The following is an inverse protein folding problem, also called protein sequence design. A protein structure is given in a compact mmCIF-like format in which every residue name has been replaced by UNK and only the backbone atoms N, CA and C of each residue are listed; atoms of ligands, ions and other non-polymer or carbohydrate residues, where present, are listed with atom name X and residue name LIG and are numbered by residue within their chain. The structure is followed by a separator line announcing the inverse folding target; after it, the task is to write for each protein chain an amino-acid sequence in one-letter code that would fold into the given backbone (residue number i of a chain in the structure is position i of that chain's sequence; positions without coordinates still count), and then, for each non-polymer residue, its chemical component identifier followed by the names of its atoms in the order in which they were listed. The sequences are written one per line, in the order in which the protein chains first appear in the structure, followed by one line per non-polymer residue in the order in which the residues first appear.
data_IF_266460169545
#
_entry.id   IF_266460169545
#
_cell.length_a   1.000
_cell.length_b   1.000
_cell.length_c   1.000
_cell.angle_alpha   90.00
_cell.angle_beta   90.00
_cell.angle_gamma   90.00
#
_symmetry.space_group_name_H-M   'P 1'
#
loop_
_entity.id
_entity.type
_entity.pdbx_description
1 polymer ?
#
# COMPACT_ATOMS: atom_id res chain seq x y z
N UNK A 1 -3.90 -7.88 -1.20
CA UNK A 1 -2.96 -6.98 -0.51
C UNK A 1 -3.73 -5.96 0.16
N UNK A 2 -3.88 -6.53 1.88
CA UNK A 2 -4.72 -5.36 2.33
C UNK A 2 -3.74 -3.82 2.96
N UNK A 3 -4.98 -3.18 2.74
CA UNK A 3 -4.36 -1.77 2.34
C UNK A 3 -4.89 -0.53 3.81
N UNK A 4 -3.97 -0.69 4.76
CA UNK A 4 -4.92 -0.26 5.83
C UNK A 4 -4.24 1.30 6.01
N UNK A 5 -5.13 1.80 6.14
CA UNK A 5 -4.60 3.80 5.21
C UNK A 5 -4.42 4.33 6.85
N UNK A 6 -3.45 5.31 6.96
CA UNK A 6 -3.57 6.08 7.68
C UNK A 6 -3.91 7.30 6.94
N UNK A 7 -4.85 7.90 7.76
CA UNK A 7 -5.45 9.36 7.15
C UNK A 7 -4.46 10.54 7.57
N UNK A 8 -4.24 11.30 6.61
CA UNK A 8 -3.32 12.51 6.57
C UNK A 8 -3.68 13.61 7.55
N UNK A 9 -4.67 13.21 8.16
CA UNK A 9 -5.20 14.18 9.16
C UNK A 9 -4.93 13.95 10.58
N UNK A 10 -4.48 12.15 11.01
CA UNK A 10 -3.33 12.13 11.90
C UNK A 10 -2.40 12.73 12.02
N UNK A 11 -1.72 13.67 11.02
CA UNK A 11 -0.35 14.27 11.41
C UNK A 11 -0.59 15.24 12.46
N UNK A 12 -1.89 16.15 12.32
CA UNK A 12 -1.95 17.43 12.74
C UNK A 12 -3.34 16.97 14.18
N UNK A 13 -3.61 15.75 14.58
CA UNK A 13 -4.51 15.77 15.32
C UNK A 13 -3.89 15.28 16.34
N UNK A 14 -4.88 16.57 17.66
CA UNK A 14 -3.69 16.01 18.92
C UNK A 14 -4.04 14.96 19.70
N UNK A 15 -5.26 14.77 19.47
CA UNK A 15 -5.53 13.26 20.09
C UNK A 15 -4.46 11.92 19.65
N UNK A 16 -4.10 11.97 18.50
CA UNK A 16 -2.82 11.42 18.03
C UNK A 16 -1.48 11.43 18.49
N UNK A 17 -1.17 12.88 18.26
CA UNK A 17 -0.11 13.29 18.99
C UNK A 17 0.16 12.84 20.54
N UNK A 18 -0.68 12.63 21.34
CA UNK A 18 -1.07 12.17 22.71
C UNK A 18 -1.00 10.81 23.53
N UNK A 19 -1.32 10.26 22.22
CA UNK A 19 -1.19 8.84 22.05
C UNK A 19 0.60 8.24 22.51
N UNK A 20 0.66 7.41 23.69
CA UNK A 20 1.87 6.99 24.10
C UNK A 20 2.15 5.83 22.47
N UNK A 21 3.33 5.85 22.27
CA UNK A 21 4.18 4.87 21.48
C UNK A 21 3.59 3.30 21.25
N UNK A 22 2.98 2.86 22.53
CA UNK A 22 2.09 1.99 22.59
C UNK A 22 0.97 1.83 21.95
N UNK A 23 0.06 2.44 22.58
CA UNK A 23 -1.40 2.91 21.85
C UNK A 23 -1.07 3.08 20.68
N UNK A 24 -0.51 3.98 20.21
CA UNK A 24 -0.43 4.23 18.59
C UNK A 24 0.15 2.90 17.87
N UNK A 25 0.96 2.08 18.26
CA UNK A 25 1.49 0.86 17.43
C UNK A 25 0.45 -0.38 17.62
N UNK A 26 -0.62 -0.48 18.70
CA UNK A 26 -1.71 -1.24 18.66
C UNK A 26 -2.70 -0.58 18.06
N UNK A 27 -2.95 0.53 17.67
CA UNK A 27 -4.11 0.99 16.93
C UNK A 27 -4.05 0.50 15.43
N UNK A 28 -2.62 1.35 15.07
CA UNK A 28 -1.97 1.11 13.56
C UNK A 28 -1.88 -1.10 13.79
N UNK A 29 -1.55 -1.14 14.34
CA UNK A 29 -1.79 -3.15 14.33
C UNK A 29 -3.10 -3.52 14.24
N UNK A 30 -4.44 -2.97 14.65
CA UNK A 30 -5.41 -3.02 14.73
C UNK A 30 -6.18 -2.80 13.25
N UNK A 31 -5.97 -1.80 12.66
CA UNK A 31 -6.36 -1.20 11.69
C UNK A 31 -6.13 -2.74 10.56
N UNK A 32 -4.53 -3.20 10.85
CA UNK A 32 -4.01 -3.95 9.90
C UNK A 32 -4.33 -5.64 9.73
N UNK A 33 -5.17 -5.73 10.92
CA UNK A 33 -5.56 -7.25 11.76
C UNK A 33 -7.08 -7.22 11.03
N UNK A 34 -7.85 -5.99 11.26
CA UNK A 34 -9.27 -5.79 11.21
C UNK A 34 -9.15 -5.75 9.31
N UNK A 35 -8.38 -5.09 8.75
CA UNK A 35 -8.66 -5.04 7.07
C UNK A 35 -8.35 -6.60 6.40
N UNK A 36 -7.46 -7.24 7.27
CA UNK A 36 -6.80 -8.52 7.06
C UNK A 36 -7.99 -9.28 7.20
N UNK A 37 -8.80 -9.52 8.24
CA UNK A 37 -9.89 -10.24 8.71
C UNK A 37 -11.00 -9.78 8.18
N UNK A 38 -11.27 -9.08 7.66
CA UNK A 38 -12.50 -8.07 6.71
C UNK A 38 -13.76 -7.95 7.69
N UNK A 39 -13.16 -7.76 9.26
CA UNK A 39 -14.26 -7.42 10.89
C UNK A 39 -14.66 -6.23 10.53
N UNK A 40 -14.39 -5.05 9.74
CA UNK A 40 -14.55 -3.39 10.02
C UNK A 40 -14.49 -3.06 11.09
N UNK A 41 -13.21 -3.25 11.44
CA UNK A 41 -13.00 -2.92 13.03
C UNK A 41 -12.96 -3.13 14.14
N UNK A 42 -13.99 -4.47 14.04
CA UNK A 42 -14.34 -5.36 15.36
C UNK A 42 -13.02 -6.17 15.81
N UNK A 43 -12.35 -6.00 16.74
CA UNK A 43 -11.37 -6.35 17.90
C UNK A 43 -11.77 -7.25 18.42
N UNK A 44 -11.87 -8.63 18.83
CA UNK A 44 -11.75 -9.29 19.09
C UNK A 44 -10.69 -9.70 20.49
N UNK A 45 -11.40 -9.43 22.13
CA UNK A 45 -10.53 -9.47 22.84
C UNK A 45 -9.37 -10.18 22.79
N UNK A 46 -9.59 -11.84 22.43
CA UNK A 46 -8.48 -12.80 23.03
C UNK A 46 -7.45 -12.47 21.61
N UNK A 47 -7.50 -10.94 20.70
CA UNK A 47 -6.91 -11.14 19.54
C UNK A 47 -6.12 -9.69 19.79
N UNK A 48 -6.29 -9.11 21.26
CA UNK A 48 -5.58 -7.87 21.48
C UNK A 48 -4.04 -8.93 21.64
N UNK A 49 -3.47 -9.50 22.36
CA UNK A 49 -2.26 -10.53 22.43
C UNK A 49 -1.66 -10.32 20.93
N UNK A 50 -1.86 -10.36 19.90
CA UNK A 50 -1.23 -10.62 18.76
C UNK A 50 -1.02 -9.01 18.11
N UNK A 51 -1.48 -8.08 18.49
CA UNK A 51 -0.99 -6.66 18.31
C UNK A 51 -0.24 -5.78 18.67
N UNK A 52 0.14 -6.49 19.62
CA UNK A 52 1.71 -6.23 20.28
C UNK A 52 2.64 -7.00 20.95
N UNK A 53 3.90 -7.06 20.53
CA UNK A 53 4.66 -8.35 21.06
C UNK A 53 4.62 -8.30 22.59
N UNK A 54 4.70 -7.24 23.07
CA UNK A 54 4.28 -7.59 25.03
C UNK A 54 2.78 -7.71 25.42
N UNK A 55 2.10 -7.90 24.58
CA UNK A 55 0.88 -7.77 24.93
C UNK A 55 0.28 -6.17 24.91
N UNK A 56 -1.01 -6.79 25.02
CA UNK A 56 -2.12 -4.85 24.89
C UNK A 56 -2.41 -5.56 26.50
N UNK A 57 -1.95 -4.10 27.39
CA UNK A 57 -2.38 -3.93 28.39
C UNK A 57 -3.79 -3.18 29.12
N UNK A 58 -4.38 -3.19 29.94
CA UNK A 58 -5.79 -2.36 29.96
C UNK A 58 -5.38 -0.86 30.05
N UNK A 59 -4.12 -0.83 30.40
CA UNK A 59 -3.91 1.21 30.33
C UNK A 59 -3.86 1.44 29.26
N UNK A 60 -3.66 0.88 28.13
CA UNK A 60 -3.09 0.97 26.39
C UNK A 60 -4.79 0.78 26.10
N UNK A 61 -5.28 0.12 26.60
CA UNK A 61 -6.90 0.24 26.13
C UNK A 61 -7.47 1.18 25.92
N UNK A 62 -7.28 1.67 27.68
CA UNK A 62 -8.27 2.45 27.82
C UNK A 62 -8.01 3.67 27.51
N UNK A 63 -6.42 4.20 27.30
CA UNK A 63 -6.24 4.97 26.72
C UNK A 63 -6.53 5.19 25.09
N UNK A 64 -6.87 4.18 24.51
CA UNK A 64 -7.35 4.06 23.18
C UNK A 64 -8.87 4.31 23.07
N UNK A 65 -9.68 4.40 23.93
CA UNK A 65 -10.98 4.10 24.29
C UNK A 65 -10.92 5.74 24.71
N UNK A 66 -10.40 6.50 25.74
CA UNK A 66 -10.61 8.04 26.58
C UNK A 66 -9.84 9.09 25.16
N UNK A 67 -9.47 8.12 24.23
CA UNK A 67 -8.57 9.43 23.09
C UNK A 67 -9.76 8.71 21.58
N UNK A 68 -11.06 7.87 21.99
CA UNK A 68 -12.00 8.30 21.55
C UNK A 68 -11.79 7.45 19.85
N UNK A 69 -10.37 6.92 19.79
CA UNK A 69 -10.44 6.25 18.51
C UNK A 69 -11.19 4.67 18.90
N UNK A 70 -11.32 4.11 20.04
CA UNK A 70 -11.75 2.83 20.08
C UNK A 70 -12.94 2.77 21.25
N UNK A 71 -13.88 2.17 20.85
CA UNK A 71 -15.34 1.80 21.83
C UNK A 71 -14.95 0.32 22.51
N UNK A 72 -15.41 0.23 23.67
CA UNK A 72 -15.23 -0.94 24.91
C UNK A 72 -16.74 -1.85 24.54
N UNK A 73 -16.86 -3.14 23.99
CA UNK A 73 -17.85 -3.67 24.32
C UNK A 73 -17.46 -4.90 24.96
N UNK A 74 -18.59 -5.72 24.88
CA UNK A 74 -18.59 -6.80 26.38
C UNK A 74 -17.61 -8.01 25.42
N UNK A 75 -17.58 -8.40 24.25
CA UNK A 75 -16.57 -9.38 23.80
C UNK A 75 -15.51 -8.77 22.86
N UNK A 76 -15.77 -7.62 22.55
CA UNK A 76 -14.87 -7.01 21.49
C UNK A 76 -14.49 -5.53 21.94
N UNK A 77 -13.38 -4.91 20.91
CA UNK A 77 -12.84 -3.52 21.12
C UNK A 77 -13.63 -3.18 19.33
N UNK A 78 -14.34 -2.07 19.28
CA UNK A 78 -14.82 -1.47 18.19
C UNK A 78 -13.74 -0.08 17.69
N UNK A 79 -13.23 -0.19 16.42
CA UNK A 79 -12.37 0.75 16.13
C UNK A 79 -13.97 1.84 15.34
N UNK A 80 -13.28 3.09 16.01
CA UNK A 80 -14.28 3.97 15.67
C UNK A 80 -13.94 4.93 14.24
N UNK A 81 -14.76 5.44 13.55
CA UNK A 81 -14.73 5.76 12.33
C UNK A 81 -14.34 5.28 11.24
N UNK A 82 -14.54 3.91 11.26
CA UNK A 82 -13.69 2.81 10.14
C UNK A 82 -14.18 3.44 8.87
N UNK A 83 -15.31 3.79 8.70
CA UNK A 83 -16.32 4.03 7.15
C UNK A 83 -15.38 5.29 6.90
N UNK A 84 -15.33 6.38 7.53
CA UNK A 84 -14.29 7.31 7.16
C UNK A 84 -12.98 7.27 6.29
N UNK A 85 -12.40 6.06 7.19
CA UNK A 85 -11.07 5.70 7.08
C UNK A 85 -10.56 4.87 6.22
N UNK A 86 -11.34 3.57 6.27
CA UNK A 86 -10.77 1.95 5.38
C UNK A 86 -12.06 1.84 4.53
N UNK A 87 -11.83 0.58 3.71
CA UNK A 87 -12.68 0.14 2.69
C UNK A 87 -13.75 -1.07 3.94
N UNK A 88 -14.94 -0.78 3.48
CA UNK A 88 -15.50 -2.08 3.86
C UNK A 88 -15.11 -3.37 3.45
N UNK A 89 -15.07 -4.75 4.41
CA UNK A 89 -15.39 -5.79 3.82
C UNK A 89 -16.27 -6.14 2.78
N UNK A 90 -17.50 -5.84 3.02
CA UNK A 90 -18.38 -6.17 1.94
C UNK A 90 -17.45 -5.29 0.31
N UNK A 91 -16.96 -4.43 0.26
CA UNK A 91 -17.01 -3.30 -0.75
C UNK A 91 -15.44 -4.19 -1.62
N UNK A 92 -14.66 -4.43 -0.52
CA UNK A 92 -13.50 -4.97 -1.12
C UNK A 92 -14.12 -6.57 -1.81
N UNK A 93 -15.18 -7.67 -1.23
CA UNK A 93 -15.54 -8.83 -1.85
C UNK A 93 -15.67 -8.05 -2.91
N UNK A 94 -16.45 -7.16 -3.40
CA UNK A 94 -17.64 -6.56 -4.61
C UNK A 94 -17.06 -6.57 -5.19
N UNK A 95 -15.54 -5.72 -4.76
CA UNK A 95 -14.68 -5.08 -5.93
C UNK A 95 -13.88 -6.41 -6.42
N UNK A 96 -13.10 -7.58 -5.72
CA UNK A 96 -12.90 -8.91 -5.55
C UNK A 96 -13.34 -9.89 -7.11
N UNK A 97 -15.10 -9.86 -6.59
CA UNK A 97 -15.64 -10.49 -7.39
C UNK A 97 -15.96 -10.00 -8.90
N UNK A 98 -15.92 -8.43 -9.13
CA UNK A 98 -16.02 -7.70 -9.91
C UNK A 98 -14.53 -8.20 -11.45
N UNK A 99 -13.60 -7.79 -10.39
CA UNK A 99 -11.98 -8.04 -10.58
C UNK A 99 -11.58 -10.23 -11.15
N UNK A 100 -12.54 -10.74 -10.95
CA UNK A 100 -12.34 -11.72 -11.52
C UNK A 100 -13.04 -12.07 -12.48
N UNK A 101 -14.57 -11.75 -12.38
CA UNK A 101 -15.34 -11.42 -13.74
C UNK A 101 -14.56 -10.99 -14.97
N UNK A 102 -14.20 -10.05 -15.26
CA UNK A 102 -13.32 -8.95 -16.09
C UNK A 102 -12.06 -10.27 -16.08
N UNK A 103 -11.42 -10.09 -15.35
CA UNK A 103 -10.23 -11.07 -15.94
C UNK A 103 -10.59 -12.73 -16.45
N UNK A 104 -11.58 -13.84 -16.22
CA UNK A 104 -12.41 -14.29 -17.07
C UNK A 104 -12.72 -13.26 -18.40
N UNK A 105 -13.41 -12.68 -18.60
CA UNK A 105 -14.24 -12.08 -19.78
C UNK A 105 -12.88 -11.50 -20.55
N UNK A 106 -11.98 -11.15 -20.32
CA UNK A 106 -10.61 -11.16 -20.80
C UNK A 106 -10.19 -11.75 -21.29
N UNK A 107 -9.74 -13.50 -20.42
CA UNK A 107 -9.15 -14.42 -20.95
C UNK A 107 -9.95 -14.97 -22.20
N UNK A 108 -11.06 -15.17 -21.78
CA UNK A 108 -11.85 -15.25 -22.76
C UNK A 108 -11.81 -14.76 -24.17
N UNK A 109 -11.94 -13.73 -24.10
CA UNK A 109 -11.93 -12.36 -25.40
C UNK A 109 -10.04 -12.72 -26.22
N UNK A 110 -9.20 -13.05 -25.10
CA UNK A 110 -7.83 -13.41 -25.53
C UNK A 110 -8.15 -14.69 -26.53
N UNK A 111 -8.48 -15.78 -26.03
CA UNK A 111 -8.88 -17.10 -26.22
C UNK A 111 -9.36 -17.60 -28.02
N UNK A 112 -10.34 -15.85 -28.31
CA UNK A 112 -11.48 -16.13 -29.36
C UNK A 112 -10.60 -15.67 -29.94
N UNK A 113 -9.17 -14.22 -29.47
CA UNK A 113 -8.51 -13.61 -30.68
C UNK A 113 -7.55 -14.48 -31.21
N UNK A 114 -6.84 -15.47 -30.16
CA UNK A 114 -5.77 -15.92 -30.80
C UNK A 114 -6.44 -17.61 -31.87
N UNK A 115 -7.89 -17.88 -31.40
CA UNK A 115 -8.37 -19.10 -32.17
C UNK A 115 -8.40 -18.17 -33.63
N UNK A 116 -9.30 -17.18 -33.24
CA UNK A 116 -9.60 -16.39 -35.19
C UNK A 116 -8.34 -15.94 -36.26
N UNK A 117 -6.88 -15.86 -35.26
CA UNK A 117 -5.44 -14.89 -35.75
C UNK A 117 -4.77 -16.11 -36.23
N UNK A 118 -5.18 -17.58 -35.93
CA UNK A 118 -4.64 -18.49 -36.28
C UNK A 118 -5.15 -19.21 -37.75
N UNK A 119 -6.60 -18.08 -38.62
CA UNK A 119 -7.43 -18.74 -39.11
C UNK A 119 -7.25 -18.08 -40.94
N UNK A 120 -6.55 -16.67 -40.45
CA UNK A 120 -5.78 -16.67 -41.70
C UNK A 120 -4.58 -17.14 -42.71
N UNK A 121 -5.75 -18.28 -43.36
CA UNK A 121 -4.61 -18.82 -44.08
C UNK A 121 -3.37 -17.75 -44.83
N UNK A 122 -2.40 -18.07 -45.23
CA UNK A 122 -1.13 -17.61 -45.90
C UNK A 122 -2.15 -17.53 -47.45
N UNK A 123 -2.87 -16.29 -47.54
CA UNK A 123 -2.90 -15.54 -48.98
C UNK A 123 -1.30 -15.62 -49.71
N UNK A 124 -1.26 -16.68 -50.39
CA UNK A 124 0.04 -16.66 -51.40
C UNK A 124 -0.61 -15.84 -52.26
N UNK A 125 0.07 -14.00 -51.81
CA UNK A 125 0.23 -13.14 -53.35
C UNK A 125 1.22 -13.46 -54.56
N UNK A 126 0.37 -13.62 -55.40
CA UNK A 126 1.41 -13.81 -56.88
C UNK A 126 1.84 -12.51 -57.09
N UNK A 127 3.28 -12.41 -56.97
CA UNK A 127 4.46 -11.49 -57.21
C UNK A 127 4.09 -10.98 -58.61
N UNK A 128 4.03 -9.28 -57.99
CA UNK A 128 4.50 -8.49 -59.58
C UNK A 128 4.89 -7.03 -58.12
N UNK A 129 5.93 -6.53 -58.23
CA UNK A 129 6.90 -5.52 -59.07
C UNK A 129 6.91 -4.72 -57.93
N UNK A 130 8.02 -4.39 -57.20
CA UNK A 130 8.52 -2.71 -57.62
C UNK A 130 8.14 -1.77 -56.71
N UNK A 131 8.87 -1.35 -55.36
CA UNK A 131 9.47 -0.15 -55.13
C UNK A 131 8.51 0.74 -54.38
N UNK A 132 8.46 0.63 -52.97
CA UNK A 132 8.84 2.06 -52.28
C UNK A 132 8.80 1.95 -50.24
N UNK A 133 9.83 2.00 -50.05
CA UNK A 133 10.34 1.65 -49.09
C UNK A 133 9.79 2.37 -47.57
N UNK A 134 9.83 1.56 -46.30
CA UNK A 134 9.64 1.98 -45.54
C UNK A 134 10.60 1.24 -44.04
N UNK A 135 11.07 2.11 -43.44
CA UNK A 135 12.47 0.89 -42.42
C UNK A 135 11.90 0.44 -41.60
N UNK A 136 12.66 -0.84 -41.49
CA UNK A 136 12.72 -1.99 -40.35
C UNK A 136 12.49 -1.53 -38.87
N UNK A 137 11.95 -2.10 -38.34
CA UNK A 137 11.15 -2.31 -36.98
C UNK A 137 10.82 -3.75 -36.40
N UNK A 138 12.05 -4.73 -36.79
CA UNK A 138 11.40 -6.28 -35.48
C UNK A 138 12.83 -6.11 -35.03
N UNK A 139 12.34 -7.40 -33.90
CA UNK A 139 13.15 -8.00 -32.92
C UNK A 139 13.85 -7.51 -31.67
N UNK A 140 13.29 -7.12 -30.42
CA UNK A 140 12.99 -8.01 -29.46
C UNK A 140 12.43 -7.92 -28.21
N UNK A 141 11.49 -9.13 -28.06
CA UNK A 141 10.70 -9.93 -26.79
C UNK A 141 11.97 -10.41 -25.76
N UNK A 142 12.46 -9.20 -25.13
CA UNK A 142 13.16 -10.04 -24.09
C UNK A 142 12.26 -9.58 -22.57
N UNK A 143 11.65 -10.61 -21.76
CA UNK A 143 11.81 -10.50 -20.51
C UNK A 143 12.91 -9.72 -19.77
N UNK A 144 12.60 -9.42 -18.58
CA UNK A 144 14.15 -8.64 -17.25
C UNK A 144 13.98 -7.52 -17.46
N UNK A 145 13.69 -6.96 -16.44
CA UNK A 145 13.39 -5.87 -15.02
C UNK A 145 14.30 -4.71 -15.88
N UNK A 146 13.85 -3.13 -15.66
CA UNK A 146 14.46 -2.16 -15.90
C UNK A 146 14.07 -1.53 -14.96
N UNK A 147 14.93 -1.38 -13.75
CA UNK A 147 15.14 -0.47 -12.42
C UNK A 147 15.17 0.83 -13.47
N UNK A 148 14.49 1.87 -12.63
CA UNK A 148 14.39 3.33 -13.19
C UNK A 148 15.88 3.40 -12.81
N UNK A 149 16.49 3.66 -13.80
CA UNK A 149 17.87 4.61 -14.16
C UNK A 149 17.33 6.38 -14.28
N UNK A 150 17.31 6.77 -12.65
CA UNK A 150 17.61 8.20 -12.70
C UNK A 150 18.52 8.61 -13.38
N UNK A 151 18.06 9.55 -14.64
CA UNK A 151 19.82 10.69 -15.54
C UNK A 151 19.67 11.30 -13.78
N UNK A 152 21.22 10.96 -13.91
CA UNK A 152 22.27 11.85 -13.53
C UNK A 152 22.26 13.29 -14.11
N UNK A 153 21.71 14.16 -12.89
CA UNK A 153 22.14 15.38 -13.20
C UNK A 153 23.43 15.74 -13.27
N UNK A 154 24.16 16.34 -13.97
CA UNK A 154 25.49 16.87 -14.67
C UNK A 154 25.66 17.80 -12.77
N UNK A 155 26.95 17.55 -12.01
CA UNK A 155 27.29 17.81 -11.09
C UNK A 155 27.92 18.87 -11.60
N UNK A 156 27.20 20.06 -11.17
CA UNK A 156 28.68 20.94 -10.71
C UNK A 156 29.49 20.73 -10.18
N UNK A 157 30.67 21.10 -10.39
CA UNK A 157 31.92 21.05 -9.34
C UNK A 157 31.42 21.70 -7.88
N UNK A 158 31.42 21.10 -7.12
CA UNK A 158 31.81 21.70 -5.42
C UNK A 158 32.69 20.75 -5.02
N UNK A 159 33.93 20.97 -4.83
CA UNK A 159 35.02 20.74 -3.88
C UNK A 159 35.01 20.86 -2.37
N UNK A 160 35.01 19.65 -1.71
CA UNK A 160 34.56 19.85 -0.52
C UNK A 160 34.35 18.41 0.49
N UNK A 161 35.17 17.87 0.25
CA UNK A 161 34.48 16.45 1.31
C UNK A 161 34.76 16.90 2.54
N UNK A 162 33.43 17.04 2.99
CA UNK A 162 33.21 17.37 4.66
C UNK A 162 32.09 16.41 5.18
N UNK A 163 33.39 15.24 5.40
CA UNK A 163 32.81 13.57 6.44
C UNK A 163 31.95 14.18 7.86
N UNK A 164 30.57 14.10 7.80
CA UNK A 164 30.30 14.35 8.66
C UNK A 164 30.01 12.97 10.08
N UNK A 165 31.26 13.15 10.55
CA UNK A 165 30.90 11.45 11.88
C UNK A 165 30.45 11.70 12.88
N UNK A 166 28.90 12.63 12.89
CA UNK A 166 28.44 12.93 13.90
C UNK A 166 26.86 13.94 13.86
N UNK A 167 25.81 13.95 14.55
CA UNK A 167 24.74 14.83 14.34
C UNK A 167 25.35 15.99 15.84
N UNK A 168 24.74 17.53 15.47
CA UNK A 168 25.26 18.47 16.30
C UNK A 168 24.84 17.91 17.46
N UNK A 169 25.08 17.26 19.04
CA UNK A 169 24.72 17.79 20.10
C UNK A 169 23.83 19.38 20.12
N UNK A 170 22.41 19.49 20.56
CA UNK A 170 22.26 20.84 20.86
C UNK A 170 22.96 20.50 22.36
N UNK A 171 23.39 21.82 23.01
CA UNK A 171 24.02 22.14 23.99
C UNK A 171 23.06 23.47 24.61
N UNK A 172 21.94 22.44 25.67
CA UNK A 172 20.88 22.98 26.55
C UNK A 172 21.45 24.38 27.65
N UNK A 173 20.78 25.22 27.78
CA UNK A 173 21.77 25.76 28.38
C UNK A 173 21.14 25.54 30.29
N UNK A 174 22.44 25.13 31.16
CA UNK A 174 21.53 24.90 32.41
C UNK A 174 21.30 26.67 32.75
N UNK A 175 19.59 26.65 33.12
CA UNK A 175 19.44 27.64 34.06
C UNK A 175 20.00 26.76 35.30
N UNK A 176 21.15 27.88 35.72
CA UNK A 176 20.98 28.20 37.51
C UNK A 176 20.07 29.31 37.90
N UNK A 177 20.11 28.23 39.29
CA UNK A 177 18.88 28.64 40.39
C UNK A 177 19.88 28.57 41.62
#
# INVERSE_FOLDING_TARGET
MTDARLPGRWLTDPNIEELSDKAWRVMTGALMWSNEQGTDGEIPRRTLRLLHPENVDAGTVLELVRSGFWEAHDKHMQILGWDRTQTRASDVEWQRERNRQNQAAKRRRDQIKSINGRRTEPTVDPDTGEVTGDVSGDDNDYAGGQDRTGKDRTGTELRGSSQVDSWPVATIPRSTA
#
